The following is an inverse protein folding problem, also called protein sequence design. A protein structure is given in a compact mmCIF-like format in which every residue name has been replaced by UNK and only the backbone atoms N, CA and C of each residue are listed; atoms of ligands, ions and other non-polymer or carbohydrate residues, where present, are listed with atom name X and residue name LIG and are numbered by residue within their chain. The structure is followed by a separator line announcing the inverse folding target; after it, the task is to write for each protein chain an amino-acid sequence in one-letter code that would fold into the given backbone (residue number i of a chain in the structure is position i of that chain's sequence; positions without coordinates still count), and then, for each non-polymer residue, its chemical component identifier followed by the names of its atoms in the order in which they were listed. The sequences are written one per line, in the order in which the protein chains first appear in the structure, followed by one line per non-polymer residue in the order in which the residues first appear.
data_IF_348969971815
#
_entry.id   IF_348969971815
#
_cell.length_a   1.000
_cell.length_b   1.000
_cell.length_c   1.000
_cell.angle_alpha   90.00
_cell.angle_beta   90.00
_cell.angle_gamma   90.00
#
_symmetry.space_group_name_H-M   'P 1'
#
loop_
_entity.id
_entity.type
_entity.pdbx_description
1 polymer ?
#
# COMPACT_ATOMS: atom_id res chain seq x y z
N UNK A 1 10.65 -8.76 -27.52
CA UNK A 1 9.81 -7.99 -26.62
C UNK A 1 8.84 -9.14 -25.97
N UNK A 2 9.11 -10.25 -26.41
CA UNK A 2 8.15 -11.23 -25.65
C UNK A 2 9.06 -11.75 -24.09
N UNK A 3 10.65 -11.13 -24.50
CA UNK A 3 11.27 -11.86 -22.92
C UNK A 3 11.38 -10.50 -22.08
N UNK A 4 11.39 -9.49 -22.69
CA UNK A 4 10.90 -8.50 -21.67
C UNK A 4 9.46 -8.17 -20.81
N UNK A 5 8.60 -8.85 -21.30
CA UNK A 5 7.14 -8.78 -20.63
C UNK A 5 7.05 -10.13 -19.74
N UNK A 6 8.01 -11.16 -19.93
CA UNK A 6 8.05 -12.29 -19.06
C UNK A 6 8.71 -11.68 -17.78
N UNK A 7 9.61 -11.39 -18.08
CA UNK A 7 10.68 -10.81 -16.80
C UNK A 7 9.97 -10.10 -16.12
N UNK A 8 9.27 -8.59 -16.42
CA UNK A 8 8.11 -8.17 -15.88
C UNK A 8 7.22 -8.76 -14.92
N UNK A 9 6.33 -9.35 -15.70
CA UNK A 9 5.60 -10.49 -14.86
C UNK A 9 5.92 -11.14 -13.91
N UNK A 10 6.96 -11.52 -14.13
CA UNK A 10 8.17 -12.19 -12.73
C UNK A 10 7.88 -11.56 -11.98
N UNK A 11 8.49 -10.36 -12.00
CA UNK A 11 8.61 -9.86 -10.87
C UNK A 11 7.21 -9.00 -10.51
N UNK A 12 6.64 -8.96 -10.91
CA UNK A 12 5.18 -8.61 -10.31
C UNK A 12 4.55 -9.22 -9.61
N UNK A 13 4.92 -10.81 -9.91
CA UNK A 13 4.22 -11.94 -9.15
C UNK A 13 4.74 -11.91 -7.79
N UNK A 14 5.76 -11.21 -7.64
CA UNK A 14 6.66 -11.29 -6.22
C UNK A 14 6.33 -9.79 -5.13
N UNK A 15 5.34 -9.16 -5.61
CA UNK A 15 5.41 -7.96 -5.57
C UNK A 15 3.84 -7.50 -4.65
N UNK A 16 3.79 -7.00 -3.60
CA UNK A 16 2.48 -6.13 -3.19
C UNK A 16 2.92 -4.65 -3.70
N UNK A 17 1.09 -4.47 -4.38
CA UNK A 17 1.27 -3.22 -4.48
C UNK A 17 0.36 -2.37 -4.32
N UNK A 18 0.49 -0.87 -3.42
CA UNK A 18 -0.36 -0.82 -2.59
C UNK A 18 -0.69 0.73 -3.17
N UNK A 19 -2.14 0.77 -3.50
CA UNK A 19 -2.55 1.82 -4.33
C UNK A 19 -3.53 2.61 -3.08
N UNK A 20 -3.50 3.86 -3.20
CA UNK A 20 -3.70 4.94 -2.22
C UNK A 20 -4.85 5.73 -2.86
N UNK A 21 -6.07 6.39 -2.76
CA UNK A 21 -7.12 6.97 -2.97
C UNK A 21 -8.01 7.13 -2.70
N UNK A 22 -8.41 8.63 -1.83
CA UNK A 22 -9.23 8.90 -0.74
C UNK A 22 -11.19 8.54 -1.67
N UNK A 23 -10.54 9.15 -2.77
CA UNK A 23 -11.72 8.80 -3.32
C UNK A 23 -12.13 8.17 -3.94
N UNK A 24 -11.00 7.00 -4.45
CA UNK A 24 -10.91 5.53 -4.99
C UNK A 24 -11.47 5.61 -6.34
N UNK A 25 -11.42 6.74 -6.86
CA UNK A 25 -11.84 7.34 -8.45
C UNK A 25 -10.47 8.10 -8.82
N UNK A 26 -9.14 7.97 -8.61
CA UNK A 26 -7.89 8.46 -9.24
C UNK A 26 -7.40 7.58 -10.51
N UNK A 27 -7.59 7.88 -11.57
CA UNK A 27 -7.34 7.73 -12.97
C UNK A 27 -5.68 6.58 -12.67
N UNK A 28 -5.04 7.63 -12.33
CA UNK A 28 -3.49 6.94 -12.47
C UNK A 28 -3.78 5.42 -11.35
N UNK A 29 -4.29 6.03 -10.11
CA UNK A 29 -4.24 4.85 -9.11
C UNK A 29 -4.78 3.49 -9.36
N UNK A 30 -6.19 4.05 -9.68
CA UNK A 30 -6.39 3.08 -10.25
C UNK A 30 -6.04 2.06 -12.03
N UNK A 31 -5.51 3.00 -12.72
CA UNK A 31 -5.18 1.88 -13.70
C UNK A 31 -3.57 1.49 -13.20
N UNK A 32 -2.67 1.53 -12.78
CA UNK A 32 -1.72 1.45 -11.89
C UNK A 32 -2.48 0.13 -11.60
N UNK A 33 -3.32 -0.03 -10.63
CA UNK A 33 -3.45 -1.30 -9.60
C UNK A 33 -4.24 -1.97 -10.65
N UNK A 34 -4.92 -1.98 -11.53
CA UNK A 34 -5.42 -2.85 -12.88
C UNK A 34 -4.30 -3.82 -13.76
N UNK A 35 -3.07 -2.82 -13.67
CA UNK A 35 -2.33 -3.34 -14.65
C UNK A 35 -1.41 -4.16 -13.89
N UNK A 36 -1.08 -3.98 -12.02
CA UNK A 36 -0.14 -4.55 -11.56
C UNK A 36 -1.10 -5.94 -11.27
N UNK A 37 -2.22 -5.98 -11.41
CA UNK A 37 -2.92 -6.96 -11.00
C UNK A 37 -2.96 -8.42 -12.38
N UNK A 38 -2.98 -7.46 -13.58
CA UNK A 38 -3.20 -8.14 -14.77
C UNK A 38 -1.70 -8.91 -14.88
N UNK A 39 -0.40 -8.52 -14.30
CA UNK A 39 0.78 -9.10 -14.28
C UNK A 39 0.96 -10.17 -12.76
N UNK A 40 0.20 -9.98 -12.18
CA UNK A 40 0.03 -11.14 -11.15
C UNK A 40 1.12 -10.34 -9.70
N UNK A 41 0.39 -9.30 -9.62
CA UNK A 41 0.59 -8.63 -8.46
C UNK A 41 -0.28 -8.63 -7.90
N UNK A 42 0.12 -9.25 -6.11
CA UNK A 42 -1.10 -8.82 -5.02
C UNK A 42 -1.45 -7.10 -5.24
N UNK A 43 -2.62 -7.45 -5.24
CA UNK A 43 -2.99 -5.47 -5.17
C UNK A 43 -3.73 -5.10 -3.81
N UNK A 44 -3.58 -3.96 -3.38
CA UNK A 44 -3.99 -3.75 -2.01
C UNK A 44 -4.78 -2.10 -2.67
N UNK A 45 -6.16 -2.10 -2.08
CA UNK A 45 -6.32 -0.78 -2.54
C UNK A 45 -6.67 0.21 -0.78
N UNK A 46 -6.48 1.02 -0.87
CA UNK A 46 -6.54 1.91 0.66
C UNK A 46 -7.31 2.92 -0.16
N UNK A 47 -8.60 3.40 0.58
CA UNK A 47 -9.78 4.09 0.33
C UNK A 47 -10.71 4.33 1.33
N UNK A 48 -11.47 5.85 1.20
CA UNK A 48 -12.36 5.82 1.88
C UNK A 48 -13.93 5.63 0.94
N UNK A 49 -13.88 5.27 -0.13
CA UNK A 49 -15.18 4.50 -0.71
C UNK A 49 -15.08 3.25 -0.81
N UNK A 50 -16.40 2.81 -0.54
CA UNK A 50 -16.70 1.23 -1.18
C UNK A 50 -17.13 1.53 -2.37
N UNK A 51 -16.47 0.33 -3.26
CA UNK A 51 -17.31 0.32 -4.58
C UNK A 51 -17.18 -1.43 -5.07
N UNK A 52 -18.59 -2.33 -5.27
CA UNK A 52 -18.08 -3.73 -5.65
C UNK A 52 -17.03 -3.79 -6.72
N UNK A 53 -17.13 -3.06 -7.58
CA UNK A 53 -16.13 -2.87 -9.21
C UNK A 53 -14.44 -3.07 -8.47
N UNK A 54 -13.84 -2.58 -7.53
CA UNK A 54 -12.82 -2.66 -6.47
C UNK A 54 -12.25 -4.36 -6.56
N UNK A 55 -13.18 -5.28 -6.34
CA UNK A 55 -12.79 -6.88 -6.55
C UNK A 55 -12.69 -7.61 -7.99
N UNK A 56 -12.77 -6.64 -8.93
CA UNK A 56 -12.57 -6.98 -10.37
C UNK A 56 -11.00 -6.88 -10.56
N UNK A 57 -10.39 -5.82 -9.79
CA UNK A 57 -8.60 -6.00 -10.04
C UNK A 57 -7.78 -5.77 -8.52
N UNK A 58 -8.64 -5.80 -7.52
CA UNK A 58 -7.56 -6.03 -5.95
C UNK A 58 -8.07 -6.98 -5.36
N UNK A 59 -7.14 -7.51 -4.84
CA UNK A 59 -7.11 -8.51 -3.95
C UNK A 59 -7.57 -8.50 -2.85
N UNK A 60 -7.34 -7.11 -1.98
CA UNK A 60 -7.54 -6.36 -1.18
C UNK A 60 -8.05 -5.34 -0.93
N UNK A 61 -9.27 -4.66 -0.48
CA UNK A 61 -9.60 -3.44 -0.24
C UNK A 61 -9.61 -2.75 1.26
N UNK A 62 -8.81 -1.92 1.71
CA UNK A 62 -9.12 -1.10 3.14
C UNK A 62 -9.74 -0.09 3.13
N UNK A 63 -10.81 -0.01 3.96
CA UNK A 63 -11.76 1.15 3.64
C UNK A 63 -11.53 1.77 5.17
N UNK A 64 -11.36 3.07 4.71
CA UNK A 64 -11.10 4.21 5.91
C UNK A 64 -11.75 5.00 5.90
N UNK A 65 -12.06 5.73 7.44
CA UNK A 65 -12.91 6.69 7.38
C UNK A 65 -12.84 8.02 6.60
N UNK A 66 -13.57 8.68 6.00
CA UNK A 66 -13.41 10.27 5.60
C UNK A 66 -14.19 10.92 6.07
N UNK A 67 -13.25 12.06 6.51
CA UNK A 67 -13.80 13.22 7.31
C UNK A 67 -15.05 14.13 6.05
N UNK A 68 -15.55 13.65 4.79
CA UNK A 68 -16.15 14.45 4.12
C UNK A 68 -17.93 14.93 4.50
N UNK A 69 -18.10 14.01 5.44
CA UNK A 69 -19.48 14.59 5.89
C UNK A 69 -19.26 15.29 7.32
N UNK A 70 -18.24 15.70 7.60
CA UNK A 70 -18.45 16.80 8.25
C UNK A 70 -18.77 18.55 7.90
N UNK A 71 -19.80 18.76 8.03
CA UNK A 71 -20.48 20.34 7.96
C UNK A 71 -19.33 20.98 7.65
N UNK A 72 -18.45 21.53 8.24
CA UNK A 72 -17.95 22.31 8.70
C UNK A 72 -16.42 22.23 7.62
N UNK A 73 -16.16 21.09 6.40
CA UNK A 73 -14.89 20.78 5.73
C UNK A 73 -14.10 20.18 6.44
N UNK A 74 -12.63 20.03 5.73
CA UNK A 74 -11.79 19.14 6.32
C UNK A 74 -10.82 19.81 7.57
N UNK A 75 -11.47 19.61 8.19
CA UNK A 75 -10.62 20.25 9.73
C UNK A 75 -9.36 19.40 10.01
N UNK A 76 -9.42 17.96 9.35
CA UNK A 76 -8.62 16.86 9.49
C UNK A 76 -8.25 16.56 8.45
N UNK A 77 -6.92 16.64 8.34
CA UNK A 77 -6.17 15.79 7.58
C UNK A 77 -6.70 14.60 6.34
N UNK A 78 -7.01 14.05 5.28
CA UNK A 78 -7.48 13.18 4.78
C UNK A 78 -5.75 12.05 5.20
N UNK A 79 -4.88 12.47 4.99
CA UNK A 79 -3.77 11.63 5.12
C UNK A 79 -3.51 11.10 6.42
N UNK A 80 -4.14 11.64 7.90
CA UNK A 80 -3.94 10.98 8.87
C UNK A 80 -4.89 9.63 9.09
N UNK A 81 -5.89 9.38 8.27
CA UNK A 81 -6.10 7.62 8.68
C UNK A 81 -5.51 6.63 8.11
N UNK A 82 -4.58 7.54 6.66
CA UNK A 82 -4.02 6.50 6.06
C UNK A 82 -2.76 6.10 6.79
N UNK A 83 -2.02 7.08 7.33
CA UNK A 83 -1.14 6.89 8.18
C UNK A 83 -1.36 5.90 9.48
N UNK A 84 -2.36 6.11 9.73
CA UNK A 84 -2.81 5.42 11.05
C UNK A 84 -2.91 3.63 10.62
N UNK A 85 -3.53 3.67 9.55
CA UNK A 85 -3.63 2.29 8.82
C UNK A 85 -2.69 1.79 8.58
N UNK A 86 -1.33 2.19 7.92
CA UNK A 86 -0.32 2.07 7.21
C UNK A 86 0.86 1.68 8.29
N UNK A 87 0.45 2.75 9.54
CA UNK A 87 1.28 1.58 10.84
C UNK A 87 1.04 0.84 11.73
N UNK A 88 -0.69 0.29 11.73
CA UNK A 88 -1.27 -1.01 12.01
C UNK A 88 -1.11 -2.22 11.19
N UNK A 89 -0.96 -1.93 9.68
CA UNK A 89 -0.43 -2.64 8.68
C UNK A 89 1.12 -3.27 9.26
N UNK A 90 2.07 -2.18 9.37
CA UNK A 90 3.31 -2.45 9.84
C UNK A 90 3.90 -3.02 11.09
N UNK A 91 2.82 -2.57 11.87
CA UNK A 91 3.08 -3.35 13.47
C UNK A 91 2.52 -4.83 13.24
N UNK A 92 1.70 -5.16 12.71
CA UNK A 92 1.00 -6.49 12.20
C UNK A 92 1.89 -7.19 11.26
N UNK A 93 2.76 -6.65 10.38
CA UNK A 93 3.50 -7.09 9.90
C UNK A 93 5.07 -7.93 10.12
N UNK A 94 5.61 -7.04 11.30
CA UNK A 94 6.35 -7.09 12.41
C UNK A 94 6.33 -8.01 12.99
N UNK A 95 4.69 -8.86 13.78
CA UNK A 95 4.62 -9.94 14.52
C UNK A 95 4.75 -11.41 13.56
N UNK A 96 4.57 -11.22 12.24
CA UNK A 96 5.32 -12.40 11.49
C UNK A 96 6.43 -12.63 11.32
N UNK A 97 6.87 -13.57 12.02
CA UNK A 97 8.74 -14.27 12.17
C UNK A 97 8.81 -12.96 13.11
N UNK A 98 9.13 -12.50 13.87
CA UNK A 98 9.04 -11.37 14.37
C UNK A 98 10.62 -11.57 14.48
N UNK A 99 11.74 -12.43 14.74
CA UNK A 99 13.35 -12.79 14.89
C UNK A 99 13.49 -12.24 13.74
N UNK A 100 13.11 -13.17 12.72
CA UNK A 100 13.69 -12.39 11.03
C UNK A 100 13.63 -10.84 10.85
N UNK A 101 12.95 -10.49 11.35
CA UNK A 101 12.14 -9.05 11.28
C UNK A 101 12.87 -8.08 11.69
N UNK A 102 13.16 -8.40 13.28
CA UNK A 102 13.77 -7.77 14.00
C UNK A 102 15.62 -7.58 13.64
N UNK A 103 15.99 -8.93 13.02
CA UNK A 103 17.76 -8.66 12.17
C UNK A 103 17.65 -7.98 11.44
N UNK A 104 16.52 -8.32 10.65
CA UNK A 104 16.91 -7.06 9.21
C UNK A 104 16.41 -5.75 9.60
N UNK A 105 15.41 -5.18 10.60
CA UNK A 105 15.94 -4.11 11.18
C UNK A 105 17.29 -3.77 11.96
N UNK A 106 18.26 -4.33 12.72
CA UNK A 106 18.76 -3.75 13.56
C UNK A 106 20.31 -3.82 12.12
N UNK A 107 19.85 -5.05 11.20
CA UNK A 107 20.90 -4.88 10.15
C UNK A 107 20.37 -3.28 9.76
N UNK A 108 19.83 -3.06 9.29
CA UNK A 108 19.26 -1.85 8.26
C UNK A 108 19.81 -0.32 9.46
N UNK A 109 19.44 -0.70 10.62
CA UNK A 109 19.95 0.75 11.46
C UNK A 109 21.46 0.79 11.56
N UNK A 110 22.04 -0.38 11.77
CA UNK A 110 23.72 -0.26 11.77
C UNK A 110 24.10 -0.04 10.46
N UNK A 111 23.26 -0.77 9.35
CA UNK A 111 24.09 0.63 8.04
C UNK A 111 23.43 1.80 7.77
N UNK A 112 23.01 2.30 8.50
CA UNK A 112 22.35 4.08 8.54
C UNK A 112 22.99 4.38 9.40
N UNK A 113 23.52 3.97 10.47
CA UNK A 113 24.38 4.68 11.62
C UNK A 113 25.18 5.18 10.67
N UNK A 114 26.24 5.33 10.30
CA UNK A 114 27.32 6.49 9.94
C UNK A 114 26.53 7.48 8.98
N UNK A 115 25.58 7.61 8.92
CA UNK A 115 24.72 8.46 7.90
C UNK A 115 24.07 9.61 9.09
N UNK A 116 24.08 9.05 10.18
CA UNK A 116 23.03 9.26 11.67
C UNK A 116 23.68 10.80 12.04
N UNK A 117 23.24 12.01 12.40
CA UNK A 117 23.87 12.92 12.89
C UNK A 117 23.60 12.50 14.40
N UNK A 118 24.62 12.51 15.31
CA UNK A 118 24.57 12.60 16.75
C UNK A 118 24.71 13.74 17.30
#
# INVERSE_FOLDING_TARGET
TRVRSSAASDVYKRQLVIGISVSGQTDDIISSLKAAHQHGAYTLLMTARQDKSYQDFCDETLIFASMEHLEYGNIISPQFPILLVLDVLYAHYLQIDRSKKEALHEYTIQTLQPFLIK
#
